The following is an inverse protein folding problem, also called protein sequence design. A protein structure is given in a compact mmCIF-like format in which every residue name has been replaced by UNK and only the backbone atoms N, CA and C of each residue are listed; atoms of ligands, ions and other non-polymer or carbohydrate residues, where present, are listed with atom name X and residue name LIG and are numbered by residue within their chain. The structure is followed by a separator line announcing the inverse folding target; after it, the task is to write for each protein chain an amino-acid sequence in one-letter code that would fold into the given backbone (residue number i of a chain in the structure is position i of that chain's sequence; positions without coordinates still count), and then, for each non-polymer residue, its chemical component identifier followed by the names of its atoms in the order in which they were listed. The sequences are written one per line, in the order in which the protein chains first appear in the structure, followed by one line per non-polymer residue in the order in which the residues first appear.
data_IF_957735074694
#
_entry.id   IF_957735074694
#
_cell.length_a   1.000
_cell.length_b   1.000
_cell.length_c   1.000
_cell.angle_alpha   90.00
_cell.angle_beta   90.00
_cell.angle_gamma   90.00
#
_symmetry.space_group_name_H-M   'P 1'
#
loop_
_entity.id
_entity.type
_entity.pdbx_description
1 polymer ?
#
# COMPACT_ATOMS: atom_id res chain seq x y z
N UNK A 1 29.91 -4.08 -13.02
CA UNK A 1 29.10 -5.12 -12.04
C UNK A 1 27.81 -4.34 -11.79
N UNK A 2 27.12 -4.48 -12.61
CA UNK A 2 25.64 -3.52 -12.14
C UNK A 2 24.60 -4.45 -11.19
N UNK A 3 24.51 -4.27 -10.01
CA UNK A 3 23.97 -4.92 -9.24
C UNK A 3 22.41 -4.68 -9.81
N UNK A 4 21.69 -4.89 -10.49
CA UNK A 4 20.40 -5.11 -10.28
C UNK A 4 19.54 -5.37 -9.54
N UNK A 5 19.81 -4.79 -8.13
CA UNK A 5 18.82 -5.13 -6.75
C UNK A 5 17.71 -5.51 -7.36
N UNK A 6 16.99 -6.26 -7.58
CA UNK A 6 15.89 -6.93 -7.76
C UNK A 6 15.25 -6.84 -6.39
N UNK A 7 14.32 -5.33 -6.43
CA UNK A 7 13.67 -4.66 -5.08
C UNK A 7 12.69 -6.09 -4.83
N UNK A 8 12.69 -6.72 -3.50
CA UNK A 8 11.58 -7.60 -2.93
C UNK A 8 10.42 -7.41 -3.57
N UNK A 9 9.79 -8.57 -4.28
CA UNK A 9 8.47 -8.29 -5.54
C UNK A 9 7.29 -7.65 -4.39
N UNK A 10 6.88 -6.98 -4.83
CA UNK A 10 4.83 -7.27 -4.02
C UNK A 10 4.57 -8.39 -4.63
N UNK A 11 4.35 -9.05 -3.70
CA UNK A 11 3.39 -10.55 -4.14
C UNK A 11 2.09 -9.92 -4.80
N UNK A 12 1.52 -10.57 -5.97
CA UNK A 12 0.05 -10.10 -6.04
C UNK A 12 -0.86 -9.86 -5.26
N UNK A 13 -1.19 -10.87 -4.06
CA UNK A 13 -2.04 -10.65 -3.36
C UNK A 13 -1.78 -9.81 -2.44
N UNK A 14 -0.59 -9.58 -1.98
CA UNK A 14 -0.31 -8.15 -1.28
C UNK A 14 -0.71 -6.89 -2.09
N UNK A 15 -0.51 -6.85 -3.23
CA UNK A 15 -1.26 -5.62 -4.33
C UNK A 15 -2.16 -5.60 -3.62
N UNK A 16 -3.47 -6.67 -3.83
CA UNK A 16 -4.94 -6.70 -3.54
C UNK A 16 -5.09 -6.36 -2.26
N UNK A 17 -4.11 -6.71 -1.61
CA UNK A 17 -5.03 -6.10 0.00
C UNK A 17 -4.59 -4.90 0.20
N UNK A 18 -3.15 -3.89 -0.26
CA UNK A 18 -3.00 -2.65 -0.48
C UNK A 18 -4.10 -2.03 -1.06
N UNK A 19 -4.68 -2.38 -2.39
CA UNK A 19 -5.99 -2.10 -3.22
C UNK A 19 -7.08 -1.83 -2.25
N UNK A 20 -7.48 -3.27 -1.73
CA UNK A 20 -8.72 -2.74 -0.46
C UNK A 20 -8.34 -1.80 0.36
N UNK A 21 -7.08 -1.49 0.93
CA UNK A 21 -6.55 -0.93 1.93
C UNK A 21 -7.62 0.50 1.83
N UNK A 22 -6.80 1.30 0.72
CA UNK A 22 -6.50 1.86 -0.11
C UNK A 22 -8.40 2.74 -0.81
N UNK A 23 -8.99 1.69 -0.99
CA UNK A 23 -10.48 1.22 -1.33
C UNK A 23 -11.37 2.01 -0.26
N UNK A 24 -10.95 1.43 1.33
CA UNK A 24 -11.64 1.47 2.77
C UNK A 24 -11.83 2.90 3.05
N UNK A 25 -10.36 3.18 3.01
CA UNK A 25 -9.88 4.46 3.48
C UNK A 25 -10.67 5.55 2.80
N UNK A 26 -10.96 5.17 1.18
CA UNK A 26 -11.16 5.94 0.65
C UNK A 26 -13.28 6.11 0.12
N UNK A 27 -13.33 5.08 1.05
CA UNK A 27 -14.89 5.29 1.71
C UNK A 27 -15.50 5.23 3.09
N UNK A 28 -14.06 5.75 3.86
CA UNK A 28 -14.57 6.03 5.21
C UNK A 28 -14.31 4.64 6.13
N UNK A 29 -13.87 3.48 5.71
CA UNK A 29 -14.08 2.35 6.60
C UNK A 29 -12.77 2.17 7.24
N UNK A 30 -12.36 2.86 8.03
CA UNK A 30 -11.33 2.84 8.64
C UNK A 30 -10.87 1.61 9.55
N UNK A 31 -12.00 0.21 10.30
CA UNK A 31 -11.70 -0.29 10.33
C UNK A 31 -11.20 -1.32 9.51
N UNK A 32 -11.89 -1.26 7.78
CA UNK A 32 -11.66 -2.36 7.16
C UNK A 32 -10.44 -1.79 6.39
N UNK A 33 -9.52 -0.61 6.15
CA UNK A 33 -8.44 -0.73 5.70
C UNK A 33 -7.63 -1.06 6.70
N UNK A 34 -7.46 -1.19 7.88
CA UNK A 34 -6.62 -1.84 9.07
C UNK A 34 -6.66 -3.17 8.57
N UNK A 35 -7.86 -3.69 8.68
CA UNK A 35 -7.60 -5.54 8.66
C UNK A 35 -7.42 -5.59 7.33
N UNK A 36 -7.29 -5.11 5.90
CA UNK A 36 -6.71 -5.47 4.74
C UNK A 36 -4.61 -5.23 4.94
N UNK A 37 -4.70 -3.96 5.39
CA UNK A 37 -3.18 -3.81 6.01
C UNK A 37 -2.39 -5.12 6.28
N UNK A 38 -3.29 -5.60 7.53
CA UNK A 38 -3.10 -6.65 8.41
C UNK A 38 -2.61 -8.10 7.87
N UNK A 39 -3.45 -8.45 6.49
CA UNK A 39 -2.80 -9.11 5.91
C UNK A 39 -1.91 -9.49 4.18
N UNK A 40 -0.90 -8.16 4.44
CA UNK A 40 0.04 -8.05 3.60
C UNK A 40 1.34 -8.45 4.62
N UNK A 41 1.99 -9.53 3.40
CA UNK A 41 2.95 -9.87 4.21
C UNK A 41 4.43 -9.38 4.31
N UNK A 42 4.80 -9.35 5.49
CA UNK A 42 6.33 -8.23 5.64
C UNK A 42 7.30 -8.38 4.62
N UNK A 43 7.46 -9.49 3.62
CA UNK A 43 8.49 -8.97 2.38
C UNK A 43 8.10 -7.97 1.50
N UNK A 44 6.70 -7.85 1.80
CA UNK A 44 5.52 -7.23 0.55
C UNK A 44 5.06 -5.81 1.26
N UNK A 45 5.53 -5.81 2.52
CA UNK A 45 5.57 -4.62 3.18
C UNK A 45 6.73 -3.77 3.25
N UNK A 46 7.86 -4.18 3.49
CA UNK A 46 9.39 -3.44 3.10
C UNK A 46 9.27 -3.03 1.58
N UNK A 47 8.78 -3.89 0.43
CA UNK A 47 8.68 -3.89 -1.05
C UNK A 47 7.87 -2.01 -1.43
N UNK A 48 6.39 -2.71 -0.50
CA UNK A 48 5.55 -1.14 -0.71
C UNK A 48 6.21 0.06 0.17
N UNK A 49 6.80 -0.26 0.97
CA UNK A 49 7.76 1.04 2.01
C UNK A 49 8.41 1.47 0.77
N UNK A 50 9.24 0.53 0.54
CA UNK A 50 10.36 1.20 -0.27
C UNK A 50 10.06 1.52 -1.61
N UNK A 51 9.16 1.89 -2.62
CA UNK A 51 8.36 1.61 -3.26
C UNK A 51 7.90 3.35 -3.24
N UNK A 52 6.79 3.15 -2.08
CA UNK A 52 6.31 4.76 -1.76
C UNK A 52 7.58 5.93 -1.27
N UNK A 53 8.82 5.52 -0.52
CA UNK A 53 9.84 6.03 -0.23
C UNK A 53 10.28 6.60 -1.39
N UNK A 54 10.56 6.08 -2.61
CA UNK A 54 11.26 6.44 -3.89
C UNK A 54 10.25 7.64 -4.58
N UNK A 55 8.70 7.83 -4.09
CA UNK A 55 7.86 8.90 -4.64
C UNK A 55 7.87 9.60 -3.34
N UNK A 56 9.00 9.65 -2.44
CA UNK A 56 8.26 11.14 -1.66
C UNK A 56 7.07 10.35 -0.80
N UNK A 57 6.73 9.43 -0.79
CA UNK A 57 5.06 9.19 0.17
C UNK A 57 5.95 8.38 1.08
N UNK A 58 4.70 8.53 1.72
CA UNK A 58 4.79 7.39 3.12
C UNK A 58 3.07 6.66 2.95
N UNK A 59 2.80 5.32 3.60
CA UNK A 59 1.20 5.01 3.92
C UNK A 59 0.65 5.21 4.00
N UNK A 60 0.94 6.38 5.41
CA UNK A 60 -0.49 7.11 5.88
C UNK A 60 -0.52 8.04 5.25
N UNK A 61 0.28 8.74 4.51
CA UNK A 61 -0.10 9.73 3.18
C UNK A 61 -1.11 9.23 2.27
N UNK A 62 -0.48 8.16 2.03
CA UNK A 62 -1.27 7.67 0.43
C UNK A 62 -2.46 7.01 1.07
N UNK A 63 -2.89 6.67 2.31
CA UNK A 63 -3.90 6.97 2.94
C UNK A 63 -5.38 7.81 3.37
N UNK A 64 -4.31 8.54 3.99
CA UNK A 64 -5.14 9.93 3.90
C UNK A 64 -5.36 10.82 2.44
N UNK A 65 -4.59 10.68 1.64
CA UNK A 65 -4.82 10.79 0.20
C UNK A 65 -6.11 10.49 -0.08
N UNK A 66 -5.64 8.81 -0.12
CA UNK A 66 -7.10 8.07 -0.40
C UNK A 66 -8.35 8.73 0.25
N UNK A 67 -8.23 8.85 1.46
CA UNK A 67 -9.63 9.20 2.31
C UNK A 67 -10.11 10.62 1.97
N UNK A 68 -9.43 11.85 1.81
CA UNK A 68 -9.85 12.63 1.18
C UNK A 68 -10.30 13.18 -0.27
N UNK A 69 -9.47 12.18 -0.70
CA UNK A 69 -10.02 12.38 -2.22
C UNK A 69 -11.35 11.32 -2.92
N UNK A 70 -11.71 10.70 -1.83
CA UNK A 70 -12.82 9.47 -2.44
C UNK A 70 -12.53 8.21 -2.80
N UNK A 71 -13.11 7.71 -2.88
CA UNK A 71 -12.32 6.62 -4.30
C UNK A 71 -12.94 6.58 -5.19
N UNK A 72 -11.48 6.60 -6.20
CA UNK A 72 -11.88 6.65 -7.80
C UNK A 72 -12.66 5.73 -8.59
N UNK A 73 -13.64 6.32 -9.14
CA UNK A 73 -14.95 5.03 -9.35
C UNK A 73 -14.31 3.81 -10.01
#
# INVERSE_FOLDING_TARGET
MGQNSALPGVRPLAAVHLREALTAAANGHTPAALAALMHIDAESWQAINSRLGQLGADLLDALALAARTGGTP
#
